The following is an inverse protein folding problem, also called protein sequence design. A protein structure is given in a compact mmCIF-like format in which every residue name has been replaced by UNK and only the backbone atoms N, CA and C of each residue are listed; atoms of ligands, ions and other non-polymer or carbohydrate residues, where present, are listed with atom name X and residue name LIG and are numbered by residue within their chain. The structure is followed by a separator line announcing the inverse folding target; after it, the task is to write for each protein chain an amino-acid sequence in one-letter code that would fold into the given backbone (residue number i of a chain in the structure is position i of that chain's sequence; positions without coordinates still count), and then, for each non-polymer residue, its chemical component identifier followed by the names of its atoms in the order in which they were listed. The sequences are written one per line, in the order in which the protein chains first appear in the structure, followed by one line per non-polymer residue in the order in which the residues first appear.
data_IF_245816080065
#
_entry.id   IF_245816080065
#
_cell.length_a   1.000
_cell.length_b   1.000
_cell.length_c   1.000
_cell.angle_alpha   90.00
_cell.angle_beta   90.00
_cell.angle_gamma   90.00
#
_symmetry.space_group_name_H-M   'P 1'
#
loop_
_entity.id
_entity.type
_entity.pdbx_description
1 polymer ?
#
# COMPACT_ATOMS: atom_id res chain seq x y z
N UNK A 1 -52.81 4.40 25.86
CA UNK A 1 -52.91 3.22 27.15
C UNK A 1 -52.08 2.48 27.28
N UNK A 2 -50.94 2.15 28.03
CA UNK A 2 -50.35 0.89 27.81
C UNK A 2 -49.36 0.26 26.88
N UNK A 3 -47.90 1.02 26.65
CA UNK A 3 -47.00 0.52 27.25
C UNK A 3 -47.12 -1.57 27.37
N UNK A 4 -45.86 -1.93 27.22
CA UNK A 4 -45.31 -3.16 27.65
C UNK A 4 -45.02 -4.32 26.47
N UNK A 5 -43.89 -4.24 25.69
CA UNK A 5 -43.17 -5.71 26.30
C UNK A 5 -41.65 -5.34 26.04
N UNK A 6 -41.05 -4.96 26.75
CA UNK A 6 -39.58 -5.79 26.47
C UNK A 6 -39.27 -6.84 25.90
N UNK A 7 -37.87 -6.94 25.39
CA UNK A 7 -37.09 -8.07 24.66
C UNK A 7 -37.01 -8.79 24.18
N UNK A 8 -36.28 -9.13 23.56
CA UNK A 8 -35.62 -10.61 22.18
C UNK A 8 -34.09 -9.92 22.50
N UNK A 9 -33.55 -11.10 23.36
CA UNK A 9 -32.03 -10.77 23.28
C UNK A 9 -32.28 -12.05 22.09
N UNK A 10 -30.75 -11.48 21.69
CA UNK A 10 -29.94 -12.76 20.77
C UNK A 10 -30.41 -12.48 19.44
N UNK A 11 -30.09 -12.05 18.44
CA UNK A 11 -29.88 -12.34 17.12
C UNK A 11 -28.48 -12.43 16.29
N UNK A 12 -27.61 -13.45 16.34
CA UNK A 12 -26.80 -13.86 15.14
C UNK A 12 -25.71 -12.41 14.75
N UNK A 13 -24.39 -12.45 15.99
CA UNK A 13 -23.49 -12.11 15.06
C UNK A 13 -22.67 -13.66 15.15
N UNK A 14 -23.03 -14.00 13.06
CA UNK A 14 -22.42 -14.88 12.82
C UNK A 14 -21.54 -14.23 11.56
N UNK A 15 -20.38 -14.65 11.38
CA UNK A 15 -19.14 -14.70 10.84
C UNK A 15 -18.22 -13.60 10.62
N UNK A 16 -17.32 -13.46 11.35
CA UNK A 16 -16.57 -13.23 11.31
C UNK A 16 -14.89 -13.88 12.01
N UNK A 17 -15.05 -15.24 11.70
CA UNK A 17 -13.93 -15.96 12.00
C UNK A 17 -12.52 -15.43 10.93
N UNK A 18 -12.24 -14.21 10.64
CA UNK A 18 -10.71 -14.06 10.80
C UNK A 18 -9.75 -14.83 11.34
N UNK A 19 -9.53 -16.11 11.58
CA UNK A 19 -8.25 -16.24 12.68
C UNK A 19 -7.20 -15.32 12.85
N UNK A 20 -6.97 -14.47 13.67
CA UNK A 20 -6.10 -13.63 13.82
C UNK A 20 -4.91 -14.31 13.53
N UNK A 21 -4.05 -13.59 12.87
CA UNK A 21 -2.62 -14.24 12.43
C UNK A 21 -1.58 -14.63 13.71
N UNK A 22 -1.07 -15.87 13.62
CA UNK A 22 -0.78 -16.24 15.01
C UNK A 22 0.67 -15.81 15.18
N UNK A 23 0.42 -14.19 15.63
CA UNK A 23 1.47 -13.73 15.74
C UNK A 23 2.39 -14.20 17.43
N UNK A 24 3.32 -14.74 16.48
CA UNK A 24 4.60 -15.00 17.53
C UNK A 24 5.03 -14.12 18.67
N UNK A 25 5.11 -14.36 19.25
CA UNK A 25 6.08 -13.87 20.46
C UNK A 25 7.43 -12.78 20.01
N UNK A 26 8.01 -11.94 19.43
CA UNK A 26 9.32 -11.53 18.68
C UNK A 26 10.06 -12.26 20.03
N UNK A 27 11.37 -13.04 19.35
CA UNK A 27 12.29 -13.27 19.98
C UNK A 27 13.15 -12.32 20.04
N UNK A 28 14.36 -12.51 21.14
CA UNK A 28 14.92 -11.92 21.13
C UNK A 28 15.97 -11.04 19.34
N UNK A 29 16.18 -12.27 18.31
CA UNK A 29 16.98 -12.29 17.72
C UNK A 29 15.81 -11.39 16.69
N UNK A 30 14.41 -11.18 16.41
CA UNK A 30 13.60 -10.27 16.06
C UNK A 30 13.69 -8.70 16.67
N UNK A 31 14.00 -8.40 17.51
CA UNK A 31 14.05 -7.00 18.25
C UNK A 31 15.41 -6.65 18.16
N UNK A 32 16.77 -7.62 17.76
CA UNK A 32 17.76 -7.20 17.13
C UNK A 32 17.51 -6.72 15.54
N UNK A 33 16.80 -7.50 14.79
CA UNK A 33 16.81 -7.41 13.66
C UNK A 33 15.91 -6.05 13.17
N UNK A 34 14.99 -5.78 13.94
CA UNK A 34 14.90 -4.61 13.70
C UNK A 34 14.50 -3.62 14.16
N UNK A 35 15.80 -3.21 15.32
CA UNK A 35 16.42 -2.59 15.52
C UNK A 35 17.80 -2.08 14.43
N UNK A 36 18.23 -3.09 14.30
CA UNK A 36 18.75 -2.88 12.76
C UNK A 36 18.62 -2.39 11.39
N UNK A 37 17.13 -2.84 11.15
CA UNK A 37 16.53 -2.47 9.92
C UNK A 37 15.85 -0.95 10.24
N UNK A 38 15.39 -0.84 11.64
CA UNK A 38 15.51 0.94 11.77
C UNK A 38 16.09 1.61 11.41
N UNK A 39 17.56 1.29 12.13
CA UNK A 39 18.60 2.10 11.87
C UNK A 39 19.17 2.34 10.64
N UNK A 40 19.53 0.98 9.59
CA UNK A 40 19.86 1.29 8.07
C UNK A 40 18.81 1.84 7.30
N UNK A 41 17.18 1.85 7.61
CA UNK A 41 16.03 2.79 6.90
C UNK A 41 16.38 3.90 7.15
N UNK A 42 16.74 4.57 8.56
CA UNK A 42 16.51 5.89 8.75
C UNK A 42 17.90 6.54 7.82
N UNK A 43 19.04 5.65 8.05
CA UNK A 43 20.07 5.95 7.22
C UNK A 43 20.13 6.40 5.86
N UNK A 44 19.29 5.51 4.58
CA UNK A 44 19.03 5.56 3.31
C UNK A 44 17.77 6.71 3.27
N UNK A 45 16.57 7.02 4.09
CA UNK A 45 16.07 7.32 4.68
C UNK A 45 16.14 9.05 4.32
N UNK A 46 17.06 9.14 5.36
CA UNK A 46 17.87 10.86 5.37
C UNK A 46 18.68 11.34 4.08
N UNK A 47 19.44 10.11 3.31
CA UNK A 47 19.82 10.75 2.05
C UNK A 47 19.18 10.32 0.89
N UNK A 48 17.62 10.07 0.75
CA UNK A 48 17.15 9.39 -0.28
C UNK A 48 17.54 10.86 -1.29
N UNK A 49 17.61 11.69 -1.18
CA UNK A 49 17.40 13.35 -1.71
C UNK A 49 18.69 14.17 -1.67
N UNK A 50 19.93 13.22 -1.58
CA UNK A 50 20.92 13.91 -0.78
C UNK A 50 21.40 14.75 -2.65
N UNK A 51 21.67 16.12 -2.26
CA UNK A 51 21.35 16.78 -3.45
C UNK A 51 20.45 17.31 -4.28
N UNK A 52 19.24 16.97 -4.28
CA UNK A 52 18.43 17.69 -4.27
C UNK A 52 17.63 19.35 -3.42
N UNK A 53 18.61 20.53 -3.60
CA UNK A 53 17.68 21.12 -3.10
C UNK A 53 16.56 22.34 -3.10
N UNK A 54 16.88 21.72 -4.67
CA UNK A 54 16.01 23.31 -5.60
C UNK A 54 14.99 22.07 -6.06
N UNK A 55 13.66 23.06 -6.83
CA UNK A 55 12.97 22.32 -7.80
C UNK A 55 13.75 22.27 -9.46
N UNK A 56 15.01 22.90 -9.57
CA UNK A 56 15.49 22.63 -11.08
C UNK A 56 16.35 21.16 -10.38
N UNK A 57 17.06 21.21 -9.83
CA UNK A 57 17.94 19.84 -8.92
C UNK A 57 16.83 18.58 -9.18
N UNK A 58 15.72 18.87 -9.24
CA UNK A 58 14.30 17.73 -8.89
C UNK A 58 14.24 17.71 -10.35
N UNK A 59 14.02 18.54 -11.05
CA UNK A 59 13.42 18.84 -12.02
C UNK A 59 15.12 17.78 -13.50
N UNK A 60 15.95 18.13 -13.51
CA UNK A 60 17.03 17.66 -13.90
C UNK A 60 17.63 16.10 -13.74
N UNK A 61 17.38 15.93 -12.29
CA UNK A 61 17.38 14.24 -12.03
C UNK A 61 15.97 13.30 -12.40
N UNK A 62 15.33 13.62 -12.74
CA UNK A 62 13.69 13.23 -12.42
C UNK A 62 13.49 11.91 -13.75
N UNK A 63 14.25 12.56 -14.37
CA UNK A 63 13.95 11.54 -15.73
C UNK A 63 14.71 10.21 -15.64
N UNK A 64 16.30 10.24 -15.10
CA UNK A 64 16.94 8.79 -14.83
C UNK A 64 16.00 8.35 -13.95
N UNK A 65 16.22 9.17 -12.82
CA UNK A 65 15.44 8.21 -11.87
C UNK A 65 14.31 7.05 -12.25
N UNK A 66 13.65 7.98 -13.12
CA UNK A 66 12.60 7.36 -13.45
C UNK A 66 12.69 6.40 -14.56
N UNK A 67 13.55 6.48 -15.48
CA UNK A 67 14.39 5.16 -16.28
C UNK A 67 14.85 4.29 -15.54
N UNK A 68 15.72 4.42 -14.33
CA UNK A 68 16.27 3.68 -13.31
C UNK A 68 15.15 2.72 -12.86
N UNK A 69 14.03 3.37 -12.30
CA UNK A 69 13.10 2.59 -11.68
C UNK A 69 12.09 1.86 -12.58
N UNK A 70 12.39 1.79 -13.92
CA UNK A 70 11.56 1.26 -15.46
C UNK A 70 12.34 0.11 -15.74
N UNK A 71 14.20 0.33 -15.24
CA UNK A 71 14.80 -0.92 -15.59
C UNK A 71 14.51 -1.51 -14.76
N UNK A 72 14.63 -1.79 -13.33
CA UNK A 72 14.22 -2.80 -12.13
C UNK A 72 13.27 -3.39 -12.09
N UNK A 73 12.15 -2.29 -12.78
CA UNK A 73 10.66 -3.06 -13.19
C UNK A 73 10.69 -3.93 -14.60
N UNK A 74 11.90 -3.86 -15.06
CA UNK A 74 11.51 -4.30 -16.56
C UNK A 74 10.59 -3.74 -17.32
N UNK A 75 10.26 -2.57 -17.40
CA UNK A 75 9.67 -1.33 -18.13
C UNK A 75 10.82 -1.03 -18.98
N UNK A 76 11.77 -0.82 -19.13
CA UNK A 76 12.60 -0.44 -20.12
C UNK A 76 13.30 -1.06 -20.83
N UNK A 77 13.17 -0.83 -22.23
CA UNK A 77 12.84 0.41 -23.27
C UNK A 77 11.03 0.55 -22.70
N UNK A 78 10.59 1.66 -23.27
CA UNK A 78 9.21 1.74 -23.31
C UNK A 78 9.15 1.17 -24.49
N UNK A 79 7.73 0.33 -24.78
CA UNK A 79 7.00 -0.13 -25.42
C UNK A 79 6.83 1.36 -26.68
N UNK A 80 6.52 1.12 -28.29
CA UNK A 80 6.08 1.54 -29.19
C UNK A 80 4.86 2.23 -28.70
N UNK A 81 4.47 3.50 -28.23
CA UNK A 81 2.90 3.61 -28.68
C UNK A 81 2.14 3.16 -29.81
N UNK A 82 1.15 2.23 -29.31
CA UNK A 82 0.18 1.78 -29.96
C UNK A 82 -1.20 2.46 -29.59
N UNK A 83 -2.42 2.22 -30.42
CA UNK A 83 -3.83 1.78 -29.95
C UNK A 83 -4.05 0.77 -28.99
N UNK A 84 -4.64 1.43 -27.76
CA UNK A 84 -5.20 0.44 -26.71
C UNK A 84 -6.44 0.12 -27.16
N UNK A 85 -6.51 -1.51 -26.98
CA UNK A 85 -8.02 -2.29 -27.74
C UNK A 85 -8.67 -2.45 -26.03
N UNK A 86 -9.00 -1.72 -25.16
CA UNK A 86 -9.36 -2.13 -24.09
C UNK A 86 -10.57 -2.89 -24.22
N UNK A 87 -10.90 -4.23 -23.75
CA UNK A 87 -12.42 -5.13 -23.28
C UNK A 87 -12.82 -4.44 -22.31
N UNK A 88 -13.50 -3.98 -22.12
CA UNK A 88 -14.89 -4.04 -20.68
C UNK A 88 -15.47 -5.52 -20.93
N UNK A 89 -14.94 -5.96 -19.30
CA UNK A 89 -15.20 -7.28 -19.22
C UNK A 89 -16.61 -7.52 -17.95
N UNK A 90 -16.73 -6.50 -17.71
CA UNK A 90 -17.95 -5.90 -16.70
C UNK A 90 -18.19 -4.64 -16.23
N UNK A 91 -19.05 -4.05 -15.52
CA UNK A 91 -19.52 -2.90 -14.73
C UNK A 91 -20.51 -3.19 -13.64
N UNK A 92 -19.76 -2.45 -12.28
CA UNK A 92 -20.28 -2.76 -10.99
C UNK A 92 -20.77 -0.91 -10.87
N UNK A 93 -22.36 -1.20 -10.86
CA UNK A 93 -22.82 0.24 -10.31
C UNK A 93 -22.81 0.14 -9.16
N UNK A 94 -22.07 0.97 -8.37
CA UNK A 94 -22.89 1.20 -6.81
C UNK A 94 -23.12 2.32 -6.63
N UNK A 95 -24.24 2.79 -5.48
CA UNK A 95 -24.87 3.87 -5.67
C UNK A 95 -24.18 5.18 -4.42
N UNK A 96 -22.94 4.59 -4.21
CA UNK A 96 -22.13 5.73 -3.59
C UNK A 96 -20.92 6.78 -4.48
N UNK A 97 -20.56 5.76 -5.52
CA UNK A 97 -20.05 6.52 -6.88
C UNK A 97 -20.61 6.62 -7.78
N UNK A 98 -20.65 7.95 -8.01
CA UNK A 98 -21.43 8.99 -8.91
C UNK A 98 -19.78 9.16 -10.48
#
# INVERSE_FOLDING_TARGET
MKTIITSILALAVWGASGAAPTVWPATEADRRLAAYFQQQTAQIAHRCLSGVNTRQDWVDRSSEWRRQAAEMLGLWPEPERGELKPVITGRILRDDIR
#
